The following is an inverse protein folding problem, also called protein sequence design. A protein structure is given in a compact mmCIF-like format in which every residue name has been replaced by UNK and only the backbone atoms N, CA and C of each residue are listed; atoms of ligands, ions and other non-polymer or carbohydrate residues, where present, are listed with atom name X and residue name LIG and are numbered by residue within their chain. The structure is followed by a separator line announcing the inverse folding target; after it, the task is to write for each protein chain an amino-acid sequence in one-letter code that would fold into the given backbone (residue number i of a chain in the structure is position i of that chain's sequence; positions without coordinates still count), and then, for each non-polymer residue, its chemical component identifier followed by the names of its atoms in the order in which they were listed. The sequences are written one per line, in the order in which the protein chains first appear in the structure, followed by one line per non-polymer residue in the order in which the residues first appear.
data_IF_382894212823
#
_entry.id   IF_382894212823
#
_cell.length_a   1.000
_cell.length_b   1.000
_cell.length_c   1.000
_cell.angle_alpha   90.00
_cell.angle_beta   90.00
_cell.angle_gamma   90.00
#
_symmetry.space_group_name_H-M   'P 1'
#
loop_
_entity.id
_entity.type
_entity.pdbx_description
1 polymer ?
#
# COMPACT_ATOMS: atom_id res chain seq x y z
N UNK A 1 -8.48 -44.12 -17.31
CA UNK A 1 -8.41 -43.35 -16.63
C UNK A 1 -7.61 -41.80 -16.65
N UNK A 2 -8.75 -41.11 -16.12
CA UNK A 2 -8.28 -39.23 -15.80
C UNK A 2 -7.54 -38.97 -17.12
N UNK A 3 -7.72 -38.37 -18.03
CA UNK A 3 -6.98 -37.18 -18.10
C UNK A 3 -8.29 -35.68 -17.47
N UNK A 4 -6.84 -35.07 -16.50
CA UNK A 4 -6.89 -33.73 -16.13
C UNK A 4 -7.20 -32.67 -16.71
N UNK A 5 -8.64 -32.09 -17.10
CA UNK A 5 -8.83 -31.03 -17.21
C UNK A 5 -8.58 -29.54 -16.40
N UNK A 6 -7.49 -29.47 -16.76
CA UNK A 6 -6.45 -28.04 -16.49
C UNK A 6 -6.99 -27.22 -16.60
N UNK A 7 -8.39 -26.17 -16.11
CA UNK A 7 -9.08 -25.31 -16.36
C UNK A 7 -8.01 -24.20 -16.63
N UNK A 8 -7.71 -23.78 -17.65
CA UNK A 8 -6.51 -22.59 -18.27
C UNK A 8 -7.56 -21.51 -17.57
N UNK A 9 -7.76 -21.07 -16.61
CA UNK A 9 -8.03 -19.51 -16.13
C UNK A 9 -7.28 -18.06 -16.80
N UNK A 10 -8.00 -18.32 -17.95
CA UNK A 10 -7.53 -16.94 -18.92
C UNK A 10 -7.35 -15.61 -18.12
N UNK A 11 -6.67 -15.17 -18.18
CA UNK A 11 -6.11 -13.90 -17.20
C UNK A 11 -6.29 -13.01 -18.59
N UNK A 12 -7.41 -12.54 -18.56
CA UNK A 12 -7.49 -11.01 -19.76
C UNK A 12 -6.53 -10.06 -19.78
N UNK A 13 -5.97 -10.30 -20.52
CA UNK A 13 -4.68 -8.77 -20.45
C UNK A 13 -5.29 -7.53 -20.27
N UNK A 14 -5.24 -6.57 -19.03
CA UNK A 14 -5.68 -5.51 -18.95
C UNK A 14 -5.37 -4.28 -20.03
N UNK A 15 -6.26 -3.68 -20.74
CA UNK A 15 -5.92 -3.53 -22.14
C UNK A 15 -6.74 -1.92 -21.65
N UNK A 16 -5.90 -1.19 -21.58
CA UNK A 16 -5.49 0.52 -21.13
C UNK A 16 -4.30 1.05 -22.01
N UNK A 17 -4.79 1.90 -22.95
CA UNK A 17 -4.06 2.54 -23.69
C UNK A 17 -3.42 4.30 -22.96
N UNK A 18 -2.46 4.52 -23.62
CA UNK A 18 -2.09 5.73 -23.17
C UNK A 18 -2.92 6.62 -23.18
N UNK A 19 -3.91 6.57 -23.94
CA UNK A 19 -4.83 7.22 -25.13
C UNK A 19 -6.33 6.89 -24.05
N UNK A 20 -6.41 6.02 -23.77
CA UNK A 20 -8.04 5.83 -23.32
C UNK A 20 -8.00 4.78 -21.78
N UNK A 21 -8.77 5.59 -21.10
CA UNK A 21 -8.47 5.48 -19.80
C UNK A 21 -8.86 3.65 -19.41
N UNK A 22 -8.86 3.30 -18.22
CA UNK A 22 -9.49 2.09 -17.80
C UNK A 22 -10.93 1.70 -18.09
N UNK A 23 -11.37 0.86 -18.27
CA UNK A 23 -12.86 0.82 -18.16
C UNK A 23 -13.02 -0.58 -16.82
N UNK A 24 -14.30 0.01 -16.16
CA UNK A 24 -14.35 -0.93 -14.56
C UNK A 24 -14.92 -1.94 -14.78
N UNK A 25 -15.77 -2.26 -16.20
CA UNK A 25 -16.01 -3.75 -16.28
C UNK A 25 -14.54 -4.76 -16.76
N UNK A 26 -13.58 -4.26 -16.78
CA UNK A 26 -12.03 -5.15 -16.86
C UNK A 26 -11.36 -5.17 -15.82
N UNK A 27 -12.43 -4.92 -14.18
CA UNK A 27 -11.62 -5.01 -12.60
C UNK A 27 -12.70 -4.99 -11.94
N UNK A 28 -12.66 -5.85 -11.33
CA UNK A 28 -14.20 -6.08 -10.38
C UNK A 28 -14.11 -5.20 -9.44
N UNK A 29 -12.97 -4.88 -8.69
CA UNK A 29 -13.23 -4.09 -7.89
C UNK A 29 -12.96 -2.65 -7.86
N UNK A 30 -14.03 -1.87 -7.60
CA UNK A 30 -14.20 -0.49 -8.00
C UNK A 30 -12.95 0.47 -7.11
N UNK A 31 -12.32 -0.17 -6.17
CA UNK A 31 -11.49 0.44 -5.70
C UNK A 31 -9.93 0.36 -6.46
N UNK A 32 -9.43 -0.68 -6.45
CA UNK A 32 -8.47 -1.24 -7.77
C UNK A 32 -8.84 -0.38 -9.16
N UNK A 33 -10.29 -0.04 -9.38
CA UNK A 33 -10.33 0.85 -10.54
C UNK A 33 -10.30 2.10 -10.15
N UNK A 34 -10.31 2.58 -9.60
CA UNK A 34 -10.08 4.54 -9.16
C UNK A 34 -8.87 4.27 -8.76
N UNK A 35 -7.77 3.39 -8.84
CA UNK A 35 -6.32 3.52 -8.61
C UNK A 35 -5.54 3.58 -9.78
N UNK A 36 -6.31 2.30 -10.38
CA UNK A 36 -5.58 2.44 -11.77
C UNK A 36 -6.09 3.32 -13.09
N UNK A 37 -6.96 3.82 -12.43
CA UNK A 37 -7.34 5.34 -13.44
C UNK A 37 -6.60 6.30 -12.77
N UNK A 38 -6.79 6.72 -11.59
CA UNK A 38 -5.62 7.63 -11.06
C UNK A 38 -3.73 7.27 -11.64
N UNK A 39 -3.62 6.27 -11.36
CA UNK A 39 -2.09 6.09 -12.25
C UNK A 39 -1.93 6.65 -13.45
N UNK A 40 -2.82 5.83 -14.39
CA UNK A 40 -3.22 6.46 -15.62
C UNK A 40 -3.35 8.22 -15.73
N UNK A 41 -4.19 8.61 -15.42
CA UNK A 41 -4.19 10.01 -15.19
C UNK A 41 -2.54 10.79 -14.53
N UNK A 42 -2.28 10.01 -14.05
CA UNK A 42 -0.34 11.02 -13.31
C UNK A 42 0.05 10.48 -15.03
N UNK A 43 0.17 9.42 -15.31
CA UNK A 43 1.32 9.30 -17.33
C UNK A 43 0.29 9.67 -17.86
N UNK A 44 -0.77 10.17 -17.86
CA UNK A 44 -1.71 10.73 -19.86
C UNK A 44 -0.81 11.70 -20.64
N UNK A 45 -0.54 11.56 -21.32
CA UNK A 45 0.72 12.59 -22.13
C UNK A 45 -0.36 13.59 -23.20
N UNK A 46 -1.60 13.01 -23.13
CA UNK A 46 -3.24 13.94 -24.26
C UNK A 46 -3.85 14.73 -23.64
N UNK A 47 -4.60 15.73 -23.88
CA UNK A 47 -5.58 16.77 -23.36
C UNK A 47 -6.55 15.56 -23.46
N UNK A 48 -6.99 15.59 -24.64
CA UNK A 48 -7.73 14.89 -25.27
C UNK A 48 -8.46 13.38 -24.66
N UNK A 49 -7.51 12.76 -24.52
CA UNK A 49 -7.78 11.80 -23.50
C UNK A 49 -8.34 11.69 -21.71
N UNK A 50 -7.65 13.12 -20.93
CA UNK A 50 -7.86 13.78 -19.88
C UNK A 50 -9.61 13.63 -20.14
N UNK A 51 -9.85 14.32 -21.07
CA UNK A 51 -10.95 14.77 -21.38
C UNK A 51 -12.49 13.81 -21.53
N UNK A 52 -11.97 12.96 -21.46
CA UNK A 52 -12.98 11.71 -21.79
C UNK A 52 -12.72 11.04 -20.33
N UNK A 53 -12.20 11.25 -19.40
CA UNK A 53 -11.86 10.33 -17.70
C UNK A 53 -13.50 10.83 -17.17
N UNK A 54 -13.71 11.98 -17.05
CA UNK A 54 -15.21 11.92 -16.06
C UNK A 54 -16.34 10.98 -17.21
N UNK A 55 -16.67 10.87 -18.35
CA UNK A 55 -17.71 10.47 -18.96
C UNK A 55 -17.39 8.87 -18.79
N UNK A 56 -16.17 8.17 -18.92
CA UNK A 56 -15.50 7.03 -18.67
C UNK A 56 -16.18 6.21 -17.03
N UNK A 57 -15.34 7.22 -16.64
CA UNK A 57 -15.39 6.86 -15.11
C UNK A 57 -17.38 6.54 -15.07
N UNK A 58 -17.83 7.65 -15.40
CA UNK A 58 -19.95 7.42 -15.27
C UNK A 58 -20.30 6.23 -16.13
N UNK A 59 -19.61 5.99 -17.48
CA UNK A 59 -20.45 5.51 -18.43
C UNK A 59 -20.41 3.90 -18.05
N UNK A 60 -19.09 3.94 -17.71
CA UNK A 60 -18.53 2.21 -16.96
C UNK A 60 -18.58 2.09 -15.89
N UNK A 61 -19.20 3.17 -14.64
CA UNK A 61 -19.47 2.32 -13.38
C UNK A 61 -21.18 1.97 -13.40
N UNK A 62 -21.41 2.68 -14.52
CA UNK A 62 -22.81 2.91 -14.49
C UNK A 62 -22.90 1.26 -15.41
N UNK A 63 -22.36 0.64 -15.97
CA UNK A 63 -22.31 -0.34 -16.93
C UNK A 63 -22.02 -1.35 -16.43
N UNK A 64 -20.88 -1.27 -15.17
CA UNK A 64 -20.54 -2.37 -14.39
C UNK A 64 -21.61 -2.67 -13.76
N UNK A 65 -22.92 -1.87 -13.38
CA UNK A 65 -23.86 -2.57 -11.99
C UNK A 65 -23.37 -1.67 -10.72
N UNK A 66 -22.50 -1.06 -10.64
CA UNK A 66 -21.73 -0.34 -9.56
C UNK A 66 -22.33 0.81 -8.97
N UNK A 67 -23.90 0.81 -8.67
CA UNK A 67 -24.79 1.77 -8.22
C UNK A 67 -24.13 2.77 -7.04
N UNK A 68 -23.36 1.90 -6.50
CA UNK A 68 -22.46 2.86 -5.54
C UNK A 68 -21.17 3.86 -5.81
N UNK A 69 -20.72 3.12 -6.40
CA UNK A 69 -19.56 3.86 -7.60
C UNK A 69 -19.73 5.09 -8.34
N UNK A 70 -21.11 4.46 -9.64
CA UNK A 70 -21.56 5.60 -10.00
C UNK A 70 -22.43 6.90 -9.36
N UNK A 71 -22.86 6.91 -8.37
CA UNK A 71 -23.82 7.66 -7.20
C UNK A 71 -22.75 8.27 -6.68
N UNK A 72 -21.27 8.36 -5.97
CA UNK A 72 -20.21 8.80 -5.48
C UNK A 72 -19.67 9.74 -6.44
N UNK A 73 -19.12 9.52 -7.86
CA UNK A 73 -19.17 9.68 -9.23
C UNK A 73 -19.79 11.50 -9.42
N UNK A 74 -21.10 10.81 -9.58
CA UNK A 74 -22.46 12.13 -9.65
C UNK A 74 -21.90 13.06 -8.16
N UNK A 75 -22.05 12.76 -7.67
CA UNK A 75 -22.44 13.55 -6.04
C UNK A 75 -21.12 14.34 -5.76
N UNK A 76 -19.66 13.84 -6.39
CA UNK A 76 -18.51 14.88 -6.00
C UNK A 76 -18.60 15.81 -7.15
N UNK A 77 -19.21 14.99 -8.73
CA UNK A 77 -18.90 15.97 -10.13
C UNK A 77 -20.25 17.39 -9.61
N UNK A 78 -20.91 16.95 -8.26
CA UNK A 78 -22.25 18.40 -8.43
C UNK A 78 -21.45 19.11 -7.43
N UNK A 79 -20.31 18.72 -6.53
CA UNK A 79 -20.28 19.65 -5.96
C UNK A 79 -18.66 20.57 -6.65
N UNK A 80 -18.40 21.83 -5.99
CA UNK A 80 -17.63 22.76 -6.78
C UNK A 80 -16.51 22.18 -6.82
N UNK A 81 -16.33 21.47 -5.92
CA UNK A 81 -14.50 20.99 -5.56
C UNK A 81 -14.31 19.90 -6.71
N UNK A 82 -15.43 19.08 -7.42
CA UNK A 82 -15.49 17.86 -7.72
C UNK A 82 -15.77 18.42 -9.27
N UNK A 83 -16.24 19.69 -9.98
CA UNK A 83 -16.77 19.87 -11.07
C UNK A 83 -15.54 19.97 -12.33
N UNK A 84 -15.94 19.02 -13.05
CA UNK A 84 -14.85 19.08 -14.55
C UNK A 84 -14.50 20.19 -14.89
N UNK A 85 -13.59 19.95 -14.66
CA UNK A 85 -12.73 21.85 -15.31
C UNK A 85 -13.06 22.49 -16.73
N UNK A 86 -13.73 23.44 -16.97
CA UNK A 86 -13.48 23.75 -18.08
C UNK A 86 -12.48 24.97 -18.51
N UNK A 87 -12.66 25.09 -20.43
CA UNK A 87 -11.58 25.70 -20.67
C UNK A 87 -11.83 27.42 -20.68
N UNK A 88 -11.14 27.80 -20.17
CA UNK A 88 -11.52 29.35 -19.96
C UNK A 88 -11.16 29.90 -21.36
N UNK A 89 -11.66 31.38 -22.15
CA UNK A 89 -11.16 31.80 -23.49
C UNK A 89 -10.00 32.17 -23.25
N UNK A 90 -9.37 32.05 -24.30
CA UNK A 90 -7.93 31.94 -24.77
C UNK A 90 -6.43 31.71 -23.98
N UNK A 91 -6.86 30.56 -22.93
CA UNK A 91 -6.24 29.22 -22.45
C UNK A 91 -5.70 28.77 -23.46
N UNK A 92 -4.32 28.22 -22.89
CA UNK A 92 -3.56 27.73 -23.97
C UNK A 92 -3.77 26.06 -23.17
N UNK A 93 -3.37 24.91 -24.30
CA UNK A 93 -3.72 23.65 -24.62
C UNK A 93 -2.36 22.99 -22.82
N UNK A 94 -1.24 23.33 -22.99
CA UNK A 94 -0.26 23.26 -21.99
C UNK A 94 -0.77 23.18 -20.70
N UNK A 95 -1.28 24.84 -20.01
CA UNK A 95 -1.65 25.12 -18.63
C UNK A 95 -3.02 24.81 -18.60
N UNK A 96 -4.37 24.33 -19.51
CA UNK A 96 -5.40 23.65 -19.02
C UNK A 96 -5.63 21.80 -18.96
N UNK A 97 -4.52 21.23 -19.57
CA UNK A 97 -4.16 20.00 -19.79
C UNK A 97 -3.52 19.98 -17.57
N UNK A 98 -2.21 20.43 -17.86
CA UNK A 98 -1.93 20.27 -16.05
C UNK A 98 -3.25 20.53 -14.98
N UNK A 99 -3.90 21.50 -15.47
CA UNK A 99 -4.85 21.97 -14.39
C UNK A 99 -6.01 20.58 -14.84
N UNK A 100 -6.26 20.41 -15.37
CA UNK A 100 -7.09 19.20 -16.12
C UNK A 100 -6.59 17.92 -15.35
N UNK A 101 -5.31 17.43 -15.48
CA UNK A 101 -4.84 16.58 -14.88
C UNK A 101 -4.46 16.05 -13.05
N UNK A 102 -4.17 17.48 -12.59
CA UNK A 102 -4.08 17.65 -11.48
C UNK A 102 -5.69 17.84 -10.67
N UNK A 103 -6.61 18.47 -11.53
CA UNK A 103 -8.10 17.80 -11.21
C UNK A 103 -8.13 16.37 -10.84
N UNK A 104 -7.93 15.42 -12.05
CA UNK A 104 -8.49 14.58 -12.24
C UNK A 104 -7.71 13.53 -11.16
N UNK A 105 -6.66 13.28 -10.93
CA UNK A 105 -5.78 13.18 -9.50
C UNK A 105 -6.67 13.43 -8.30
N UNK A 106 -7.09 14.92 -8.23
CA UNK A 106 -7.65 15.25 -6.67
C UNK A 106 -8.78 14.29 -7.15
N UNK A 107 -9.86 14.76 -7.95
CA UNK A 107 -10.77 13.72 -8.21
C UNK A 107 -10.95 12.29 -7.49
N UNK A 108 -10.28 11.05 -8.14
CA UNK A 108 -9.77 10.28 -8.06
C UNK A 108 -9.42 10.00 -7.05
N UNK A 109 -8.70 10.62 -5.95
CA UNK A 109 -8.08 10.47 -4.55
C UNK A 109 -9.31 10.68 -3.78
N UNK A 110 -10.19 11.67 -4.11
CA UNK A 110 -12.11 11.59 -3.03
C UNK A 110 -12.21 10.24 -3.38
N UNK A 111 -12.69 10.34 -4.55
CA UNK A 111 -13.23 8.71 -4.66
C UNK A 111 -13.21 7.60 -4.10
N UNK A 112 -11.24 7.49 -4.12
CA UNK A 112 -10.40 6.30 -3.44
C UNK A 112 -10.71 6.46 -1.65
N UNK A 113 -11.56 7.82 -1.60
CA UNK A 113 -11.75 8.15 -0.10
C UNK A 113 -10.64 8.44 0.63
N UNK A 114 -9.23 8.76 -0.38
CA UNK A 114 -8.01 9.44 0.27
C UNK A 114 -7.95 10.67 0.83
N UNK A 115 -9.24 11.68 0.72
CA UNK A 115 -9.67 12.38 1.63
C UNK A 115 -10.46 12.23 3.02
N UNK A 116 -10.95 11.01 3.20
CA UNK A 116 -11.35 10.52 4.69
C UNK A 116 -10.12 10.46 5.51
N UNK A 117 -9.45 11.40 5.76
CA UNK A 117 -9.02 10.98 7.27
C UNK A 117 -9.57 9.93 7.83
N UNK A 118 -9.19 8.75 7.60
CA UNK A 118 -9.79 7.60 8.96
C UNK A 118 -9.64 8.33 10.28
N UNK A 119 -11.13 8.07 10.66
CA UNK A 119 -10.98 8.07 12.52
C UNK A 119 -9.62 7.95 12.77
N UNK A 120 -9.56 8.97 13.95
CA UNK A 120 -8.07 8.29 14.74
C UNK A 120 -7.83 6.97 15.36
N UNK A 121 -9.14 6.47 15.39
CA UNK A 121 -8.92 5.01 16.12
C UNK A 121 -9.04 4.32 15.01
N UNK A 122 -9.77 4.48 13.94
CA UNK A 122 -9.49 3.53 12.32
C UNK A 122 -8.02 3.67 12.30
N UNK A 123 -7.14 4.37 12.25
CA UNK A 123 -6.07 4.56 12.10
C UNK A 123 -4.87 3.99 13.04
N UNK A 124 -5.40 4.23 14.60
CA UNK A 124 -4.41 3.07 15.16
C UNK A 124 -4.98 1.66 15.20
N UNK A 125 -6.23 1.70 14.92
CA UNK A 125 -6.48 -0.06 14.80
C UNK A 125 -5.84 -0.08 13.26
N UNK A 126 -5.81 0.24 11.81
CA UNK A 126 -5.42 0.08 11.02
C UNK A 126 -3.22 -0.46 11.16
N UNK A 127 -3.03 0.58 11.54
CA UNK A 127 -1.28 0.27 12.17
C UNK A 127 -1.43 -0.96 12.65
N UNK A 128 -1.83 -0.74 13.71
CA UNK A 128 -1.77 -1.77 14.99
C UNK A 128 -1.81 -3.11 14.09
N UNK A 129 -2.85 -3.57 13.41
CA UNK A 129 -3.07 -4.82 12.29
C UNK A 129 -2.04 -5.22 11.18
N UNK A 130 -1.43 -4.03 10.92
CA UNK A 130 -0.51 -3.52 9.99
C UNK A 130 0.78 -4.60 10.62
N UNK A 131 1.11 -4.07 11.84
CA UNK A 131 2.02 -4.86 12.97
C UNK A 131 1.99 -5.67 13.32
N UNK A 132 0.55 -6.45 13.58
CA UNK A 132 0.30 -7.88 14.17
C UNK A 132 0.73 -8.74 12.49
N UNK A 133 -0.01 -8.20 12.06
CA UNK A 133 0.15 -9.39 10.97
C UNK A 133 1.64 -9.13 9.34
N UNK A 134 2.75 -8.20 9.91
CA UNK A 134 3.63 -8.26 9.04
C UNK A 134 4.37 -8.91 8.27
N UNK A 135 4.55 -10.35 9.21
CA UNK A 135 5.26 -11.39 9.11
C UNK A 135 4.34 -11.93 7.99
N UNK A 136 3.13 -12.06 7.69
CA UNK A 136 2.33 -12.87 6.92
C UNK A 136 2.32 -12.02 5.20
N UNK A 137 2.15 -10.57 5.50
CA UNK A 137 2.26 -9.25 4.72
C UNK A 137 3.65 -9.10 3.90
N UNK A 138 4.39 -9.43 4.64
CA UNK A 138 5.68 -9.73 4.26
C UNK A 138 5.96 -10.96 3.05
N UNK A 139 5.91 -12.21 3.10
CA UNK A 139 5.80 -13.13 2.85
C UNK A 139 4.49 -13.22 1.33
N UNK A 140 3.55 -12.57 1.65
CA UNK A 140 3.01 -12.43 0.88
C UNK A 140 3.19 -11.09 -0.43
N UNK A 141 3.87 -10.66 -0.71
CA UNK A 141 5.03 -9.55 -1.68
C UNK A 141 4.58 -10.32 -2.90
N UNK A 142 4.85 -9.69 -3.44
CA UNK A 142 4.85 -10.51 -5.16
C UNK A 142 6.60 -10.22 -5.59
N UNK A 143 7.56 -9.56 -4.65
CA UNK A 143 8.48 -9.26 -4.49
C UNK A 143 9.54 -9.72 -3.34
N UNK A 144 10.57 -10.58 -3.43
CA UNK A 144 11.39 -10.66 -1.90
C UNK A 144 11.78 -9.35 -1.67
N UNK A 145 11.53 -9.20 -0.25
CA UNK A 145 12.54 -8.00 0.75
C UNK A 145 13.73 -8.76 1.10
N UNK A 146 15.36 -7.97 0.99
CA UNK A 146 16.02 -8.62 1.91
C UNK A 146 15.94 -8.18 2.94
N UNK A 147 17.13 -8.73 3.88
CA UNK A 147 16.71 -9.00 5.54
C UNK A 147 16.60 -7.37 5.78
N UNK A 148 17.85 -6.01 4.98
CA UNK A 148 17.98 -4.95 5.57
C UNK A 148 16.44 -4.11 5.16
N UNK A 149 15.92 -4.66 4.32
CA UNK A 149 14.59 -4.03 3.39
C UNK A 149 13.24 -4.19 4.19
N UNK A 150 13.70 -5.59 4.89
CA UNK A 150 12.14 -5.90 5.84
C UNK A 150 12.66 -5.42 7.30
N UNK A 151 13.83 -5.28 7.91
CA UNK A 151 14.07 -4.11 8.84
C UNK A 151 13.77 -2.80 8.94
N UNK A 152 14.47 -2.12 7.90
CA UNK A 152 13.80 -0.84 7.47
C UNK A 152 12.74 -0.79 7.87
N UNK A 153 11.89 -0.98 6.67
CA UNK A 153 10.03 -1.66 6.40
C UNK A 153 9.61 -1.75 8.31
N UNK A 154 10.34 -2.66 8.54
CA UNK A 154 9.10 -3.07 10.10
C UNK A 154 9.82 -1.70 10.84
N UNK A 155 10.82 -0.97 10.76
CA UNK A 155 11.62 0.31 11.49
C UNK A 155 10.25 1.40 11.17
N UNK A 156 10.06 1.71 10.16
CA UNK A 156 9.36 2.92 9.88
C UNK A 156 7.62 2.64 10.48
N UNK A 157 7.11 1.34 10.23
CA UNK A 157 5.59 0.57 11.08
C UNK A 157 6.36 0.99 12.87
N UNK A 158 6.90 0.85 13.06
CA UNK A 158 7.14 1.12 14.35
C UNK A 158 7.39 2.69 14.83
N UNK A 159 7.86 3.34 13.73
CA UNK A 159 7.89 5.00 14.48
C UNK A 159 6.30 5.19 13.99
N UNK A 160 6.09 4.77 13.31
CA UNK A 160 4.38 5.16 13.01
C UNK A 160 3.42 5.06 14.41
N UNK A 161 3.80 3.70 14.69
CA UNK A 161 2.53 3.16 15.75
C UNK A 161 3.24 4.20 16.94
N UNK A 162 4.58 4.60 17.36
CA UNK A 162 5.19 5.74 18.24
C UNK A 162 4.39 7.29 17.82
N UNK A 163 4.32 7.16 17.02
CA UNK A 163 3.91 8.70 16.69
C UNK A 163 2.38 8.89 16.61
N UNK A 164 1.28 7.78 17.04
CA UNK A 164 0.20 7.28 17.36
C UNK A 164 0.08 6.94 18.88
N UNK A 165 1.21 7.13 19.45
CA UNK A 165 0.83 6.77 20.81
C UNK A 165 0.11 5.37 21.03
N UNK A 166 0.76 4.83 20.49
CA UNK A 166 0.66 3.04 20.61
C UNK A 166 1.64 2.10 20.06
N UNK A 167 2.92 2.70 20.35
CA UNK A 167 4.67 1.96 20.77
C UNK A 167 4.11 0.66 21.25
N UNK A 168 4.18 -0.77 20.36
CA UNK A 168 4.80 -1.86 20.81
C UNK A 168 6.40 -2.43 21.92
N UNK A 169 5.63 -3.13 22.52
CA UNK A 169 6.94 -3.18 24.15
C UNK A 169 8.07 -3.98 22.66
N UNK A 170 9.48 -3.99 23.21
CA UNK A 170 10.48 -4.52 22.50
C UNK A 170 10.14 -5.74 22.47
N UNK A 171 9.80 -6.75 23.46
CA UNK A 171 9.98 -8.08 23.13
C UNK A 171 8.51 -8.44 22.61
N UNK A 172 7.58 -7.57 22.40
CA UNK A 172 6.56 -7.95 21.39
C UNK A 172 6.93 -7.77 19.63
N UNK A 173 7.77 -6.33 19.83
CA UNK A 173 8.32 -6.17 18.50
C UNK A 173 9.32 -7.47 17.99
N UNK A 174 10.27 -8.17 19.16
CA UNK A 174 11.35 -9.09 18.41
C UNK A 174 10.33 -10.21 18.42
N UNK A 175 9.37 -10.61 18.97
CA UNK A 175 8.65 -11.57 19.13
C UNK A 175 7.68 -12.12 17.58
N UNK A 176 7.67 -10.97 17.11
CA UNK A 176 6.77 -10.67 15.55
C UNK A 176 7.65 -10.50 14.46
N UNK A 177 9.33 -10.11 14.92
CA UNK A 177 10.11 -9.89 13.76
C UNK A 177 11.02 -11.42 13.64
N UNK A 178 10.81 -12.07 14.44
CA UNK A 178 12.08 -13.78 14.70
C UNK A 178 11.39 -14.24 13.74
N UNK A 179 10.24 -14.23 13.31
CA UNK A 179 9.91 -15.52 12.00
C UNK A 179 10.46 -15.03 10.30
N UNK A 180 11.13 -13.53 10.60
CA UNK A 180 11.30 -13.21 9.30
C UNK A 180 13.21 -13.33 9.08
N UNK A 181 13.71 -13.75 10.79
CA UNK A 181 14.74 -14.06 10.48
C UNK A 181 15.46 -15.05 9.00
N UNK A 182 16.41 -15.10 8.49
CA UNK A 182 17.26 -15.67 8.04
C UNK A 182 17.73 -16.71 8.92
N UNK A 183 17.30 -18.91 8.13
CA UNK A 183 18.18 -19.44 9.15
C UNK A 183 19.63 -18.95 9.64
N UNK A 184 20.39 -18.85 8.80
CA UNK A 184 21.50 -18.14 9.48
C UNK A 184 22.14 -17.05 10.41
N UNK A 185 20.90 -16.31 10.09
CA UNK A 185 20.98 -14.95 11.17
C UNK A 185 20.66 -15.87 12.45
N UNK A 186 19.77 -16.84 12.37
CA UNK A 186 18.76 -17.28 13.69
C UNK A 186 20.50 -18.09 14.66
N UNK A 187 21.00 -19.06 13.81
CA UNK A 187 22.54 -19.70 14.34
C UNK A 187 23.35 -18.73 14.81
N UNK A 188 23.64 -17.21 14.03
CA UNK A 188 24.42 -16.33 14.80
C UNK A 188 23.74 -16.05 16.01
N UNK A 189 22.74 -15.98 15.85
CA UNK A 189 21.86 -15.60 17.46
C UNK A 189 22.48 -16.52 18.65
N UNK A 190 22.27 -18.17 18.15
CA UNK A 190 22.49 -18.71 19.15
C UNK A 190 24.15 -19.34 19.67
N UNK A 191 24.79 -18.23 18.90
CA UNK A 191 26.48 -18.79 19.18
C UNK A 191 27.08 -17.24 19.86
N UNK A 192 25.79 -16.25 20.10
CA UNK A 192 26.49 -15.22 21.31
C UNK A 192 26.00 -15.50 23.05
N UNK A 193 26.89 -15.42 23.58
CA UNK A 193 26.57 -15.40 24.81
C UNK A 193 25.61 -14.68 25.14
N UNK A 194 24.51 -15.42 26.28
CA UNK A 194 23.06 -15.26 26.52
C UNK A 194 23.33 -13.57 27.22
N UNK A 195 22.88 -12.65 26.85
CA UNK A 195 22.23 -11.34 27.31
C UNK A 195 21.62 -11.87 28.30
N UNK A 196 21.29 -11.35 29.55
CA UNK A 196 20.53 -11.17 30.00
C UNK A 196 19.16 -9.64 29.84
N UNK A 197 18.36 -9.47 29.09
CA UNK A 197 17.67 -8.60 28.51
C UNK A 197 16.78 -8.35 30.21
N UNK A 198 16.95 -7.62 30.52
CA UNK A 198 15.67 -6.86 31.87
C UNK A 198 14.74 -6.22 31.33
N UNK A 199 13.74 -7.08 31.06
CA UNK A 199 12.26 -6.24 30.87
C UNK A 199 12.10 -5.52 32.66
N UNK A 200 11.50 -4.23 32.05
CA UNK A 200 10.87 -3.63 33.50
C UNK A 200 9.69 -4.23 33.93
N UNK A 201 10.19 -5.04 35.01
CA UNK A 201 9.50 -5.85 35.96
C UNK A 201 8.57 -6.73 35.97
N UNK A 202 9.30 -7.42 34.95
CA UNK A 202 8.30 -8.88 34.57
C UNK A 202 9.69 -9.88 34.16
N UNK A 203 9.73 -11.46 34.03
CA UNK A 203 10.10 -12.26 34.02
C UNK A 203 11.57 -12.19 33.04
N UNK A 204 12.42 -12.62 32.71
CA UNK A 204 13.78 -12.49 31.80
C UNK A 204 13.35 -12.77 30.50
N UNK A 205 13.12 -12.09 29.65
CA UNK A 205 12.80 -11.88 27.87
C UNK A 205 14.07 -12.51 27.42
N UNK A 206 13.76 -13.83 26.94
CA UNK A 206 14.71 -14.57 25.94
C UNK A 206 15.10 -13.86 24.86
N UNK A 207 16.49 -13.25 24.59
CA UNK A 207 17.16 -12.86 24.18
C UNK A 207 16.79 -12.34 22.66
N UNK A 208 16.30 -13.62 21.92
CA UNK A 208 15.96 -14.12 20.59
C UNK A 208 14.24 -13.41 20.59
N UNK A 209 13.71 -12.76 21.11
CA UNK A 209 12.42 -11.88 21.63
C UNK A 209 12.79 -10.48 21.47
N UNK A 210 14.13 -9.72 21.95
CA UNK A 210 14.34 -8.30 21.64
C UNK A 210 14.68 -7.90 20.72
N UNK A 211 13.68 -6.87 20.35
CA UNK A 211 13.64 -6.15 19.19
C UNK A 211 15.50 -5.47 18.88
N UNK A 212 15.69 -4.50 19.86
CA UNK A 212 17.06 -4.17 20.68
C UNK A 212 17.67 -5.49 20.22
N UNK A 213 18.07 -6.16 20.41
CA UNK A 213 19.14 -7.60 20.65
C UNK A 213 19.06 -7.78 18.87
N UNK A 214 17.98 -8.24 18.61
CA UNK A 214 17.94 -8.98 16.94
C UNK A 214 18.23 -7.72 16.09
N UNK A 215 17.98 -6.26 16.14
CA UNK A 215 19.10 -5.37 15.93
C UNK A 215 20.39 -5.33 15.67
N UNK A 216 21.20 -5.88 16.51
CA UNK A 216 22.17 -5.41 16.90
C UNK A 216 22.92 -7.10 16.13
N UNK A 217 22.65 -7.90 16.18
CA UNK A 217 22.22 -9.16 15.44
C UNK A 217 22.19 -8.97 13.56
N UNK A 218 21.40 -8.38 13.18
CA UNK A 218 21.19 -7.91 11.93
C UNK A 218 22.22 -7.06 11.04
N UNK A 219 22.79 -5.86 12.31
CA UNK A 219 24.01 -5.22 11.67
C UNK A 219 25.24 -6.23 11.33
N UNK A 220 25.40 -7.29 12.26
CA UNK A 220 26.46 -7.76 12.25
C UNK A 220 25.79 -9.11 10.80
N UNK A 221 25.28 -9.46 11.24
CA UNK A 221 25.30 -10.67 9.54
C UNK A 221 24.94 -9.92 8.29
N UNK A 222 24.53 -8.37 8.30
CA UNK A 222 24.62 -7.49 7.09
C UNK A 222 25.64 -7.97 6.48
N UNK A 223 27.44 -7.61 6.98
CA UNK A 223 28.53 -7.81 6.15
C UNK A 223 28.55 -9.63 5.38
N UNK A 224 28.19 -10.27 6.38
CA UNK A 224 28.47 -11.31 5.71
C UNK A 224 27.20 -12.45 4.81
N UNK A 225 26.06 -11.48 5.16
CA UNK A 225 25.48 -11.46 3.67
C UNK A 225 25.76 -10.80 2.07
N UNK A 226 26.71 -9.46 2.39
CA UNK A 226 26.82 -8.73 1.58
C UNK A 226 27.75 -9.15 0.24
N UNK A 227 28.37 -10.50 0.28
CA UNK A 227 29.21 -11.09 -0.51
C UNK A 227 28.72 -11.32 -1.96
N UNK A 228 27.44 -11.89 -1.36
CA UNK A 228 26.19 -12.12 -2.10
C UNK A 228 25.41 -11.41 -2.92
N UNK A 229 25.17 -9.90 -2.13
CA UNK A 229 24.45 -8.88 -2.35
C UNK A 229 24.94 -7.11 -2.77
N UNK A 230 25.85 -7.11 -3.74
CA UNK A 230 26.71 -5.89 -4.09
C UNK A 230 25.94 -5.26 -5.16
N UNK A 231 24.73 -5.29 -5.48
CA UNK A 231 23.72 -4.85 -6.19
C UNK A 231 22.51 -3.91 -5.74
N UNK A 232 22.32 -3.94 -4.73
CA UNK A 232 20.79 -3.33 -4.25
C UNK A 232 21.13 -2.57 -3.07
N UNK A 233 21.18 -0.86 -3.97
CA UNK A 233 21.00 0.06 -3.19
C UNK A 233 19.45 -0.24 -2.81
N UNK A 234 18.99 0.29 -1.72
CA UNK A 234 17.85 0.30 -1.29
C UNK A 234 16.45 0.76 -2.02
N UNK A 235 16.17 -0.47 -2.89
CA UNK A 235 15.22 -0.27 -4.11
C UNK A 235 13.79 -0.43 -3.71
N UNK A 236 13.20 -0.59 -2.75
CA UNK A 236 12.20 -0.55 -1.78
C UNK A 236 12.24 0.38 -0.56
N UNK A 237 11.78 1.17 -0.60
CA UNK A 237 10.95 2.22 0.60
C UNK A 237 10.17 2.12 1.45
N UNK A 238 9.90 1.66 2.67
CA UNK A 238 8.65 1.80 3.15
C UNK A 238 8.45 3.32 3.45
N UNK A 239 6.85 3.28 3.50
CA UNK A 239 5.97 4.70 4.31
C UNK A 239 4.89 3.91 4.82
N UNK A 240 4.84 5.01 5.80
CA UNK A 240 2.99 4.97 6.44
C UNK A 240 2.59 6.30 6.30
N UNK A 241 1.36 5.90 5.42
CA UNK A 241 0.44 7.39 5.26
C UNK A 241 -0.89 7.11 5.85
N UNK A 242 -1.35 7.89 6.09
CA UNK A 242 -2.76 7.95 6.95
C UNK A 242 -3.14 6.53 7.53
N UNK A 243 -2.28 5.48 8.27
CA UNK A 243 -2.20 4.58 8.81
C UNK A 243 -2.19 3.49 7.71
N UNK A 244 -2.04 3.57 6.55
CA UNK A 244 -1.79 2.99 5.36
C UNK A 244 -0.48 2.31 5.35
N UNK A 245 0.29 1.28 5.44
CA UNK A 245 1.43 0.88 5.56
C UNK A 245 1.71 0.80 3.63
N UNK A 246 2.77 1.05 3.38
CA UNK A 246 3.44 1.47 1.90
C UNK A 246 4.62 0.99 1.81
N UNK A 247 4.92 0.00 0.73
CA UNK A 247 6.41 0.07 0.13
C UNK A 247 6.50 0.26 -1.28
N UNK A 248 7.39 1.56 -1.30
CA UNK A 248 7.61 1.86 -2.56
C UNK A 248 9.17 1.81 -3.66
N UNK A 249 9.09 1.33 -4.47
CA UNK A 249 10.16 1.36 -5.65
C UNK A 249 10.73 2.35 -5.67
N UNK A 250 12.37 2.73 -4.86
CA UNK A 250 12.49 4.16 -5.95
C UNK A 250 13.25 3.80 -7.55
N UNK A 251 13.26 2.42 -7.75
CA UNK A 251 13.67 2.29 -9.37
C UNK A 251 12.34 2.49 -10.47
N UNK A 252 11.10 1.53 -9.66
CA UNK A 252 9.81 1.47 -10.59
C UNK A 252 8.95 2.11 -10.20
N UNK A 253 8.66 2.88 -8.84
CA UNK A 253 7.68 3.37 -8.70
C UNK A 253 6.76 2.81 -8.38
N UNK A 254 6.51 1.84 -8.17
CA UNK A 254 5.67 1.02 -8.01
C UNK A 254 5.47 0.95 -6.08
N UNK A 255 4.08 0.77 -5.95
CA UNK A 255 3.59 1.23 -4.27
C UNK A 255 2.92 0.03 -4.37
N UNK A 256 3.02 -0.92 -3.19
CA UNK A 256 2.88 -1.76 -2.46
C UNK A 256 1.92 -1.54 -1.14
N UNK A 257 0.72 -1.72 -1.06
CA UNK A 257 -0.22 -1.30 -0.13
C UNK A 257 -0.24 -2.82 0.76
N UNK A 258 0.35 -2.67 2.29
CA UNK A 258 0.43 -3.66 2.40
C UNK A 258 -1.22 -4.30 3.86
N UNK A 259 -1.83 -3.36 4.65
CA UNK A 259 -2.84 -3.43 4.62
C UNK A 259 -3.91 -2.24 4.24
N UNK A 260 -5.15 -2.62 4.50
CA UNK A 260 -5.96 -1.89 4.53
C UNK A 260 -7.31 -2.43 5.39
N UNK A 261 -7.61 -1.91 6.96
CA UNK A 261 -9.03 -2.30 7.28
C UNK A 261 -10.23 -2.38 6.91
N UNK A 262 -10.54 -3.21 5.94
CA UNK A 262 -12.51 -2.65 5.84
C UNK A 262 -13.04 -2.98 7.04
N UNK A 263 -12.97 -2.40 8.21
CA UNK A 263 -14.56 -1.91 8.29
C UNK A 263 -15.28 -1.22 7.26
N UNK A 264 -16.63 -1.80 7.00
CA UNK A 264 -17.81 -1.71 6.08
C UNK A 264 -18.06 0.14 7.22
N UNK A 265 -17.93 1.14 6.34
CA UNK A 265 -18.25 1.90 6.74
C UNK A 265 -19.12 2.27 5.56
N UNK A 266 -20.70 2.21 5.43
CA UNK A 266 -21.68 2.50 6.16
C UNK A 266 -22.64 2.05 5.50
N UNK A 267 -23.21 0.32 5.85
CA UNK A 267 -24.67 0.35 4.98
C UNK A 267 -25.50 0.96 6.06
N UNK A 268 -26.45 1.44 6.18
CA UNK A 268 -27.40 1.91 6.96
C UNK A 268 -28.15 0.64 6.88
N UNK A 269 -28.34 -0.12 8.13
CA UNK A 269 -29.14 -1.06 8.21
C UNK A 269 -30.61 -1.03 7.61
N UNK A 270 -30.78 -1.72 7.06
CA UNK A 270 -31.91 -1.39 6.21
C UNK A 270 -33.40 -1.79 7.79
N UNK A 271 -34.15 -0.80 8.01
CA UNK A 271 -35.11 -0.75 8.80
C UNK A 271 -36.27 -0.10 8.70
#
# INVERSE_FOLDING_TARGET
MLSSNVSSSSVTPLRFTDDDPPQRYQITDGYAYLKLTKIWAKGCTTLTSLEKLYKVLHISSFAAGDDTLHGWIKELASTTEGAVPQRTSGEQNAPFKKRFQDWAIKFLSALVGEQALLLEDAQKETAWKTFENFNVLVKTLPVDLSLRETKAAYTELQKDLKARSIAPLDWVSGFKFWDLHPDETKVLAHTKKKKVIAAARTEPVAPRYSWAYQREIIVEALPTQSLHARHTRNKWVASVKNGVFQIVSSVTKKEIEIFKHQKQFLSPAAS
#
